data_IF_536000885552
#
_entry.id   IF_536000885552
#
_cell.length_a   1.000
_cell.length_b   1.000
_cell.length_c   1.000
_cell.angle_alpha   90.00
_cell.angle_beta   90.00
_cell.angle_gamma   90.00
#
_symmetry.space_group_name_H-M   'P 1'
#
loop_
_entity.id
_entity.type
_entity.pdbx_description
1 polymer ?
#
# COMPACT_ATOMS: atom_id res chain seq x y z
N UNK A 1 18.48 -3.04 14.45
CA UNK A 1 17.33 -2.17 13.80
C UNK A 1 17.56 -1.42 12.67
N UNK A 2 17.95 -1.21 11.53
CA UNK A 2 18.35 -0.13 11.48
C UNK A 2 17.89 0.78 10.90
N UNK A 3 17.88 2.25 10.78
CA UNK A 3 17.02 3.51 10.28
C UNK A 3 16.28 3.57 9.00
N UNK A 4 16.65 2.49 7.75
CA UNK A 4 16.16 1.70 6.35
C UNK A 4 14.71 1.37 7.19
N UNK A 5 15.46 0.26 8.16
CA UNK A 5 13.84 -0.90 8.48
C UNK A 5 12.64 0.11 9.16
N UNK A 6 13.33 0.91 10.30
CA UNK A 6 12.10 1.87 10.76
C UNK A 6 11.25 2.56 9.60
N UNK A 7 11.82 3.06 8.86
CA UNK A 7 11.16 4.03 7.22
C UNK A 7 10.36 3.51 6.65
N UNK A 8 10.91 2.06 6.42
CA UNK A 8 10.01 0.95 5.39
C UNK A 8 8.62 0.63 6.54
N UNK A 9 8.87 0.26 8.05
CA UNK A 9 7.62 0.32 8.79
C UNK A 9 6.81 1.19 8.77
N UNK A 10 7.17 2.22 8.96
CA UNK A 10 6.24 3.65 8.72
C UNK A 10 5.39 3.68 7.50
N UNK A 11 6.09 3.62 6.38
CA UNK A 11 5.70 3.95 4.82
C UNK A 11 4.67 2.70 4.62
N UNK A 12 4.62 1.62 5.17
CA UNK A 12 3.71 0.55 5.68
C UNK A 12 2.70 0.78 6.18
N UNK A 13 2.37 1.26 7.45
CA UNK A 13 1.56 1.92 8.06
C UNK A 13 0.73 2.94 7.06
N UNK A 14 1.55 3.94 6.26
CA UNK A 14 0.87 4.63 5.52
C UNK A 14 0.47 4.22 4.80
N UNK A 15 0.98 2.97 3.57
CA UNK A 15 0.43 2.67 2.34
C UNK A 15 -0.87 1.57 2.99
N UNK A 16 -1.13 1.01 3.80
CA UNK A 16 -2.55 0.03 4.23
C UNK A 16 -3.21 1.21 5.23
N UNK A 17 -3.09 2.39 5.89
CA UNK A 17 -4.24 3.38 5.45
C UNK A 17 -4.60 3.91 4.83
N UNK A 18 -3.70 4.47 3.60
CA UNK A 18 -4.34 5.19 2.03
C UNK A 18 -4.87 3.73 1.46
N UNK A 19 -4.28 2.83 1.36
CA UNK A 19 -5.45 1.71 0.79
C UNK A 19 -6.42 1.65 1.37
N UNK A 20 -6.65 1.32 2.56
CA UNK A 20 -7.97 1.75 3.38
C UNK A 20 -8.61 2.36 2.95
N UNK A 21 -8.19 3.36 2.81
CA UNK A 21 -9.29 5.09 2.48
C UNK A 21 -9.11 4.80 1.22
N UNK A 22 -8.88 4.11 0.73
CA UNK A 22 -9.54 3.73 -1.28
C UNK A 22 -10.87 3.11 -1.26
N UNK A 23 -10.56 2.17 -0.52
CA UNK A 23 -11.61 1.06 -0.40
C UNK A 23 -12.94 1.66 0.70
N UNK A 24 -12.93 2.25 1.48
CA UNK A 24 -13.69 3.07 2.55
C UNK A 24 -14.32 4.35 1.41
N UNK A 25 -13.65 5.10 0.96
CA UNK A 25 -14.29 6.31 -0.05
C UNK A 25 -15.48 6.23 -1.08
N UNK A 26 -15.67 4.87 -0.98
CA UNK A 26 -17.05 4.59 -1.61
C UNK A 26 -17.04 5.15 -3.20
N UNK A 27 -15.68 5.14 -3.89
CA UNK A 27 -15.65 5.75 -5.00
C UNK A 27 -16.52 4.91 -6.02
N UNK A 28 -17.17 5.70 -7.04
CA UNK A 28 -18.17 5.56 -7.90
C UNK A 28 -17.07 3.90 -9.23
N UNK A 29 -15.90 4.34 -9.20
CA UNK A 29 -15.56 2.70 -9.54
C UNK A 29 -15.71 1.36 -9.28
N UNK A 30 -15.16 1.57 -7.48
CA UNK A 30 -15.86 0.47 -6.98
C UNK A 30 -17.70 0.33 -6.37
N UNK A 31 -18.29 1.08 -6.71
CA UNK A 31 -19.78 0.91 -6.67
C UNK A 31 -20.51 0.20 -7.95
N UNK A 32 -19.74 -0.14 -8.85
CA UNK A 32 -20.11 -0.93 -10.11
C UNK A 32 -19.82 -2.33 -9.59
N UNK A 33 -19.20 -2.76 -8.65
CA UNK A 33 -18.79 -3.97 -8.57
C UNK A 33 -19.90 -4.88 -7.52
N UNK A 34 -20.26 -5.92 -7.69
CA UNK A 34 -20.59 -7.00 -7.12
C UNK A 34 -20.24 -6.47 -5.37
N UNK A 35 -20.52 -6.65 -4.17
CA UNK A 35 -20.11 -6.76 -3.18
C UNK A 35 -18.95 -8.07 -2.65
N UNK A 36 -19.19 -8.85 -3.23
CA UNK A 36 -18.30 -9.87 -3.31
C UNK A 36 -17.18 -9.36 -3.35
N UNK A 37 -16.90 -9.07 -4.74
CA UNK A 37 -16.02 -8.69 -5.34
C UNK A 37 -14.88 -7.54 -5.02
N UNK A 38 -16.10 -6.23 -4.48
CA UNK A 38 -15.08 -5.89 -3.51
C UNK A 38 -14.70 -5.52 -2.02
N UNK A 39 -15.17 -6.53 -1.78
CA UNK A 39 -14.56 -7.42 -0.34
C UNK A 39 -13.27 -8.06 -0.85
N UNK A 40 -13.77 -9.24 -1.77
CA UNK A 40 -12.28 -10.14 -2.42
C UNK A 40 -11.04 -8.98 -2.85
N UNK A 41 -11.66 -7.52 -3.68
CA UNK A 41 -10.33 -6.83 -4.21
C UNK A 41 -9.77 -6.43 -2.89
N UNK A 42 -10.30 -5.76 -1.97
CA UNK A 42 -9.79 -5.37 -0.57
C UNK A 42 -8.83 -6.11 0.43
N UNK A 43 -9.20 -7.47 -0.13
CA UNK A 43 -8.28 -7.90 1.01
C UNK A 43 -7.39 -8.93 0.19
N UNK A 44 -7.22 -8.61 -1.36
CA UNK A 44 -6.30 -8.97 -2.31
C UNK A 44 -4.93 -7.57 -2.14
N UNK A 45 -6.22 -6.61 -1.98
CA UNK A 45 -4.87 -5.37 -2.02
C UNK A 45 -3.83 -5.41 -0.34
N UNK A 46 -4.76 -5.64 0.13
CA UNK A 46 -3.81 -5.63 1.84
C UNK A 46 -3.05 -6.90 1.75
N UNK A 47 -3.35 -8.01 1.57
CA UNK A 47 -2.45 -9.11 1.48
C UNK A 47 -1.40 -8.74 0.25
N UNK A 48 -1.51 -8.25 -0.92
CA UNK A 48 -0.38 -7.78 -1.83
C UNK A 48 0.65 -6.85 -1.18
N UNK A 49 -0.18 -5.94 -0.61
CA UNK A 49 0.41 -4.43 0.50
C UNK A 49 1.33 -5.29 1.53
N UNK A 50 1.18 -6.25 2.55
CA UNK A 50 1.63 -7.18 3.27
C UNK A 50 2.34 -7.75 2.94
N UNK A 51 2.49 -8.76 1.89
CA UNK A 51 3.93 -8.85 1.14
C UNK A 51 4.79 -8.42 0.32
N UNK A 52 4.19 -7.21 -0.20
CA UNK A 52 5.50 -6.15 -0.43
C UNK A 52 6.46 -5.87 0.77
N UNK A 53 5.39 -5.32 1.89
CA UNK A 53 6.15 -4.98 3.07
C UNK A 53 6.88 -5.73 3.76
N UNK A 54 6.61 -7.05 4.15
CA UNK A 54 7.16 -8.22 4.46
C UNK A 54 8.47 -8.25 3.86
N UNK A 55 8.41 -8.33 2.61
CA UNK A 55 10.04 -8.66 1.79
C UNK A 55 11.01 -7.71 1.68
N UNK A 56 10.47 -6.22 1.37
CA UNK A 56 11.27 -4.91 2.31
C UNK A 56 11.37 -5.00 3.40
N UNK A 57 11.19 -5.40 4.72
CA UNK A 57 11.70 -5.47 5.87
C UNK A 57 12.81 -6.72 6.09
N UNK A 58 12.24 -7.87 5.57
CA UNK A 58 13.26 -9.25 5.95
C UNK A 58 14.43 -8.57 5.03
N UNK A 59 14.49 -8.17 3.72
CA UNK A 59 15.73 -8.11 3.00
C UNK A 59 16.26 -6.54 3.39
N UNK A 60 15.75 -5.95 4.35
CA UNK A 60 16.28 -4.75 4.79
C UNK A 60 17.12 -5.31 6.17
N UNK A 61 16.99 -6.44 6.85
CA UNK A 61 17.25 -7.27 7.93
C UNK A 61 18.54 -8.00 7.40
N UNK A 62 18.24 -8.54 6.74
CA UNK A 62 19.38 -9.57 5.61
C UNK A 62 20.61 -8.76 5.55
N UNK A 63 20.63 -6.83 5.30
CA UNK A 63 21.85 -6.24 5.18
C UNK A 63 21.29 -6.16 3.50
N UNK A 64 20.15 -5.82 3.02
CA UNK A 64 20.27 -5.35 1.22
C UNK A 64 19.03 -3.97 1.43
N UNK A 65 19.60 -2.75 1.77
CA UNK A 65 19.48 -1.58 2.30
C UNK A 65 18.72 -0.82 0.81
N UNK A 66 19.18 -1.39 -0.18
CA UNK A 66 18.35 -0.97 -1.38
C UNK A 66 17.02 -1.08 -1.77
N UNK A 67 16.46 -2.48 -0.88
CA UNK A 67 14.97 -2.55 -0.94
C UNK A 67 14.10 -1.24 0.12
N UNK A 68 14.52 -0.20 0.88
CA UNK A 68 14.17 0.37 1.05
C UNK A 68 13.74 2.11 0.38
N UNK A 69 14.79 1.86 -0.57
CA UNK A 69 14.21 3.04 -2.18
C UNK A 69 13.41 2.33 -2.52
N UNK A 70 13.41 1.07 -3.39
CA UNK A 70 12.47 0.36 -3.79
C UNK A 70 10.95 0.49 -3.34
N UNK A 71 10.96 0.71 -1.98
CA UNK A 71 9.69 0.75 -1.45
C UNK A 71 9.14 1.77 -1.21
N UNK A 72 9.96 2.79 -1.12
CA UNK A 72 10.24 4.28 -0.78
C UNK A 72 9.13 4.59 -2.02
N UNK A 73 9.75 4.39 -3.28
CA UNK A 73 9.04 5.23 -4.59
C UNK A 73 8.16 3.82 -4.79
N UNK A 74 7.92 2.92 -4.77
CA UNK A 74 6.34 2.09 -4.76
C UNK A 74 5.25 2.67 -3.94
N UNK A 75 5.70 3.13 -2.28
CA UNK A 75 5.17 3.99 -1.57
C UNK A 75 4.52 5.41 -1.81
N UNK A 76 5.50 6.07 -3.19
CA UNK A 76 5.20 7.05 -3.06
C UNK A 76 4.21 7.14 -4.57
N UNK A 77 4.06 5.92 -5.27
CA UNK A 77 2.83 5.56 -6.23
C UNK A 77 2.12 5.09 -5.94
N UNK A 78 2.05 4.27 -4.61
CA UNK A 78 0.54 4.09 -3.95
C UNK A 78 -0.20 5.56 -3.26
N UNK A 79 0.79 6.11 -2.60
CA UNK A 79 0.12 7.61 -2.40
C UNK A 79 -0.39 8.60 -3.86
N UNK A 80 0.52 8.79 -4.54
CA UNK A 80 -0.42 9.15 -6.22
C UNK A 80 -1.93 8.74 -5.89
N UNK A 81 -1.56 7.52 -6.55
CA UNK A 81 -2.63 6.54 -6.94
C UNK A 81 -3.69 6.92 -5.95
N UNK A 82 -3.41 6.54 -4.86
CA UNK A 82 -4.43 6.97 -3.24
C UNK A 82 -5.20 8.17 -3.37
N UNK A 83 -4.47 9.45 -3.91
CA UNK A 83 -4.90 11.14 -3.99
C UNK A 83 -5.49 10.98 -5.26
N UNK A 84 -5.22 10.23 -6.20
CA UNK A 84 -5.86 10.69 -7.67
C UNK A 84 -7.93 9.88 -7.45
N UNK A 85 -7.60 8.86 -6.44
CA UNK A 85 -9.13 8.33 -6.41
C UNK A 85 -9.83 8.64 -5.18
N UNK A 86 -9.16 8.84 -4.24
CA UNK A 86 -9.46 10.14 -3.92
C UNK A 86 -10.09 11.10 -3.57
N UNK A 87 -9.71 12.22 -4.47
CA UNK A 87 -9.72 13.55 -4.78
C UNK A 87 -10.44 13.15 -5.94
N UNK A 88 -11.33 12.29 -6.31
CA UNK A 88 -12.15 12.11 -8.02
C UNK A 88 -11.40 12.78 -9.06
N UNK A 89 -10.23 12.77 -8.79
CA UNK A 89 -9.92 12.98 -10.50
C UNK A 89 -9.34 11.57 -11.34
N UNK A 90 -9.88 10.02 -10.84
CA UNK A 90 -10.28 9.34 -11.45
C UNK A 90 -11.20 8.76 -10.75
#
# INVERSE_FOLDING_TARGET
>A
MGLATVIIFLLGIANFALNRAVFESGHPMFARLPQTSRTLGRRAALVSEFAVLFFALLLSVEGWPVFAWAYGAYTVCNGVAAWLILGRRL
#
